data_IF_871933667602
#
_entry.id   IF_871933667602
#
_cell.length_a   1.000
_cell.length_b   1.000
_cell.length_c   1.000
_cell.angle_alpha   90.00
_cell.angle_beta   90.00
_cell.angle_gamma   90.00
#
_symmetry.space_group_name_H-M   'P 1'
#
loop_
_entity.id
_entity.type
_entity.pdbx_description
1 polymer ?
#
# COMPACT_ATOMS: atom_id res chain seq x y z
N UNK A 1 31.14 -15.41 -13.93
CA UNK A 1 30.88 -16.32 -12.69
C UNK A 1 29.41 -16.52 -13.18
N UNK A 2 28.55 -17.36 -13.38
CA UNK A 2 27.02 -17.44 -13.74
C UNK A 2 26.39 -17.24 -12.49
N UNK A 3 25.17 -15.94 -12.17
CA UNK A 3 24.46 -16.54 -11.17
C UNK A 3 23.67 -17.32 -11.93
N UNK A 4 23.67 -18.68 -11.03
CA UNK A 4 22.34 -19.88 -10.83
C UNK A 4 20.92 -19.04 -10.20
N UNK A 5 20.28 -18.84 -10.91
CA UNK A 5 19.14 -18.68 -10.66
C UNK A 5 18.32 -19.83 -10.17
N UNK A 6 18.47 -20.11 -8.68
CA UNK A 6 17.96 -21.01 -7.70
C UNK A 6 16.47 -20.50 -7.49
N UNK A 7 15.58 -21.19 -7.61
CA UNK A 7 14.21 -20.91 -6.72
C UNK A 7 14.33 -21.29 -5.52
N UNK A 8 14.12 -20.63 -4.40
CA UNK A 8 13.65 -21.68 -3.33
C UNK A 8 13.58 -22.81 -3.30
N UNK A 9 13.82 -23.59 -2.57
CA UNK A 9 13.14 -25.23 -2.42
C UNK A 9 11.98 -24.48 -1.80
N UNK A 10 10.82 -25.44 -2.35
CA UNK A 10 9.18 -25.07 -1.22
C UNK A 10 9.82 -25.24 0.02
N UNK A 11 8.75 -24.92 0.91
CA UNK A 11 8.82 -25.22 2.43
C UNK A 11 8.11 -26.67 2.62
N UNK A 12 8.83 -27.29 3.15
CA UNK A 12 8.39 -28.62 3.65
C UNK A 12 7.03 -28.49 3.94
N UNK A 13 5.87 -28.56 3.90
CA UNK A 13 4.53 -29.19 4.47
C UNK A 13 4.64 -29.45 5.93
N UNK A 14 4.03 -28.80 7.05
CA UNK A 14 3.77 -29.03 8.34
C UNK A 14 3.69 -30.36 8.69
N UNK A 15 4.16 -31.30 9.73
CA UNK A 15 3.76 -32.70 10.35
C UNK A 15 2.43 -32.73 10.97
N UNK A 16 1.47 -32.86 10.11
CA UNK A 16 -0.28 -32.92 10.87
C UNK A 16 -0.21 -33.81 11.68
N UNK A 17 0.02 -32.89 12.96
CA UNK A 17 -0.17 -33.19 14.52
C UNK A 17 -1.81 -33.01 14.70
N UNK A 18 -2.62 -34.54 14.56
CA UNK A 18 -3.78 -34.00 14.96
C UNK A 18 -4.18 -34.18 16.46
N UNK A 19 -4.56 -32.96 17.23
CA UNK A 19 -5.52 -32.31 17.98
C UNK A 19 -6.76 -32.00 18.34
N UNK A 20 -7.70 -32.80 18.94
CA UNK A 20 -9.21 -32.64 19.08
C UNK A 20 -9.55 -30.98 18.94
N UNK A 21 -10.88 -31.01 18.83
CA UNK A 21 -11.84 -29.76 18.63
C UNK A 21 -11.51 -28.74 19.91
N UNK A 22 -12.16 -28.08 20.25
CA UNK A 22 -13.03 -26.54 21.58
C UNK A 22 -12.88 -25.36 20.76
N UNK A 23 -14.01 -24.73 20.66
CA UNK A 23 -15.10 -23.43 20.57
C UNK A 23 -13.93 -22.32 21.70
N UNK A 24 -13.83 -21.41 21.43
CA UNK A 24 -14.39 -20.23 22.29
C UNK A 24 -14.07 -19.05 21.47
N UNK A 25 -15.06 -18.23 21.30
CA UNK A 25 -14.68 -16.76 20.92
C UNK A 25 -14.51 -15.92 22.24
N UNK A 26 -13.92 -14.77 21.47
CA UNK A 26 -13.19 -13.62 22.55
C UNK A 26 -12.41 -12.66 21.67
N UNK A 27 -12.66 -11.43 21.48
CA UNK A 27 -11.58 -10.36 21.40
C UNK A 27 -11.01 -10.36 22.70
N UNK A 28 -9.81 -9.72 22.27
CA UNK A 28 -8.95 -9.16 23.75
C UNK A 28 -7.68 -7.93 23.35
N UNK A 29 -8.53 -7.00 23.61
CA UNK A 29 -7.31 -5.62 23.59
C UNK A 29 -6.16 -6.02 24.73
N UNK A 30 -4.96 -6.19 24.19
CA UNK A 30 -4.07 -6.51 25.48
C UNK A 30 -3.67 -5.06 26.07
N UNK A 31 -3.83 -5.60 27.05
CA UNK A 31 -3.61 -4.26 28.17
C UNK A 31 -2.01 -4.74 28.51
N UNK A 32 -1.17 -3.54 28.86
CA UNK A 32 0.31 -4.09 28.83
C UNK A 32 0.48 -3.58 30.17
N UNK A 33 0.45 -4.86 31.38
CA UNK A 33 0.65 -4.91 32.70
C UNK A 33 1.85 -5.56 32.92
N UNK A 34 3.37 -3.77 32.95
CA UNK A 34 4.59 -4.59 33.17
C UNK A 34 4.65 -5.18 34.66
N UNK A 35 5.01 -6.46 34.59
CA UNK A 35 5.53 -7.26 35.19
C UNK A 35 6.54 -8.14 34.78
N UNK A 36 7.72 -7.29 35.18
CA UNK A 36 9.13 -7.94 35.24
C UNK A 36 9.50 -9.32 35.54
N UNK A 37 9.83 -10.55 35.23
CA UNK A 37 11.01 -11.39 35.00
C UNK A 37 11.03 -12.58 34.38
N UNK A 38 11.89 -12.33 33.16
CA UNK A 38 13.04 -13.84 32.36
C UNK A 38 11.46 -14.30 31.65
N UNK A 39 10.48 -13.90 30.76
CA UNK A 39 10.51 -14.66 29.47
C UNK A 39 12.03 -14.40 28.68
N UNK A 40 12.20 -15.79 28.17
CA UNK A 40 13.23 -16.06 27.50
C UNK A 40 12.75 -15.42 26.15
N UNK A 41 13.75 -14.72 25.72
CA UNK A 41 13.90 -14.32 24.15
C UNK A 41 13.80 -15.82 23.31
N UNK A 42 12.85 -16.51 23.44
CA UNK A 42 12.40 -17.80 22.31
C UNK A 42 12.72 -17.21 21.13
N UNK A 43 13.22 -17.02 20.05
CA UNK A 43 13.68 -16.62 18.45
C UNK A 43 12.36 -16.33 18.39
N UNK A 44 11.57 -15.69 17.60
CA UNK A 44 10.43 -15.01 16.88
C UNK A 44 10.79 -15.33 15.45
N UNK A 45 11.78 -15.17 15.01
CA UNK A 45 12.66 -15.81 13.87
C UNK A 45 13.13 -17.17 13.56
N UNK A 46 11.65 -17.76 12.48
CA UNK A 46 12.01 -19.08 12.16
C UNK A 46 13.63 -19.41 11.72
N UNK A 47 13.92 -20.23 12.32
CA UNK A 47 15.26 -20.72 11.30
C UNK A 47 14.61 -21.92 10.28
N UNK A 48 15.20 -21.80 9.03
CA UNK A 48 14.93 -22.47 7.96
C UNK A 48 15.44 -23.19 7.29
N UNK A 49 16.64 -23.13 7.71
CA UNK A 49 17.79 -24.12 7.51
C UNK A 49 17.42 -25.69 8.50
N UNK A 50 16.99 -25.49 9.83
CA UNK A 50 16.92 -26.04 11.11
C UNK A 50 17.94 -26.57 11.35
N UNK A 51 19.46 -25.71 11.19
CA UNK A 51 20.58 -25.81 11.85
C UNK A 51 20.69 -25.66 13.38
N UNK A 52 19.57 -24.47 13.81
CA UNK A 52 19.86 -24.59 14.97
C UNK A 52 20.17 -23.26 15.47
N UNK A 53 21.21 -22.35 14.34
CA UNK A 53 21.63 -21.15 14.31
C UNK A 53 21.11 -20.13 13.62
N UNK A 54 20.51 -18.81 14.04
CA UNK A 54 20.17 -17.90 12.94
C UNK A 54 21.02 -17.11 13.03
N UNK A 55 21.92 -16.88 11.52
CA UNK A 55 22.86 -16.52 10.80
C UNK A 55 22.79 -15.44 10.37
N UNK A 56 23.43 -13.96 10.38
CA UNK A 56 23.36 -13.05 10.25
C UNK A 56 22.63 -12.64 8.50
N UNK A 57 22.99 -13.50 7.96
CA UNK A 57 22.88 -14.06 6.26
C UNK A 57 21.21 -14.84 5.99
N UNK A 58 21.04 -15.57 7.05
CA UNK A 58 19.88 -15.35 7.61
C UNK A 58 18.58 -14.39 7.98
N UNK A 59 18.60 -13.61 8.38
CA UNK A 59 17.92 -12.61 9.04
C UNK A 59 17.85 -11.50 7.59
N UNK A 60 19.12 -11.30 7.10
CA UNK A 60 19.25 -10.54 5.79
C UNK A 60 18.20 -11.10 4.84
N UNK A 61 18.26 -12.44 4.97
CA UNK A 61 17.13 -13.03 3.61
C UNK A 61 15.89 -12.75 4.25
N UNK A 62 16.10 -13.31 5.08
CA UNK A 62 14.10 -13.20 5.74
C UNK A 62 13.65 -11.58 5.73
N UNK A 63 14.72 -10.85 5.96
CA UNK A 63 14.43 -9.09 5.78
C UNK A 63 14.04 -9.15 4.38
N UNK A 64 15.03 -9.32 3.23
CA UNK A 64 14.38 -8.90 2.17
C UNK A 64 12.95 -9.68 1.67
N UNK A 65 13.12 -10.90 2.35
CA UNK A 65 11.43 -11.42 1.57
C UNK A 65 10.50 -10.02 2.06
N UNK A 66 10.51 -10.19 3.51
CA UNK A 66 9.42 -9.51 4.07
C UNK A 66 9.60 -8.15 3.01
N UNK A 67 10.33 -7.38 2.95
CA UNK A 67 10.39 -6.13 2.50
C UNK A 67 10.21 -6.31 0.90
N UNK A 68 10.13 -7.57 0.09
CA UNK A 68 9.89 -7.65 -0.95
C UNK A 68 7.87 -8.08 -0.79
N UNK A 69 7.50 -8.83 0.06
CA UNK A 69 5.89 -9.03 0.46
C UNK A 69 5.58 -7.76 0.48
N UNK A 70 6.04 -6.50 1.96
CA UNK A 70 5.52 -5.14 1.71
C UNK A 70 5.60 -4.89 0.33
N UNK A 71 6.13 -4.37 -0.38
CA UNK A 71 6.46 -3.74 -1.98
C UNK A 71 5.41 -4.52 -2.82
N UNK A 72 5.16 -5.60 -2.96
CA UNK A 72 3.88 -6.10 -3.78
C UNK A 72 2.62 -6.05 -3.01
N UNK A 73 2.72 -5.74 -1.91
CA UNK A 73 0.99 -5.61 -1.34
C UNK A 73 0.69 -3.97 -1.55
N UNK A 74 1.76 -2.91 -1.21
CA UNK A 74 1.73 -1.53 -1.46
C UNK A 74 0.89 -1.73 -3.27
N UNK A 75 1.49 -2.26 -3.80
CA UNK A 75 1.38 -1.95 -5.50
C UNK A 75 0.30 -2.47 -5.19
N UNK A 76 0.03 -3.78 -4.98
CA UNK A 76 -1.45 -3.96 -5.28
C UNK A 76 -2.54 -3.01 -4.25
N UNK A 77 -2.52 -2.40 -3.18
CA UNK A 77 -3.47 -1.45 -3.04
C UNK A 77 -3.54 -0.25 -3.84
N UNK A 78 -1.99 0.25 -4.28
CA UNK A 78 -2.35 1.20 -5.46
C UNK A 78 -2.50 0.73 -6.58
N UNK A 79 -2.92 -0.14 -6.93
CA UNK A 79 -3.92 -0.37 -8.28
C UNK A 79 -5.24 -0.80 -8.22
N UNK A 80 -5.14 -1.18 -6.78
CA UNK A 80 -6.75 -1.49 -6.76
C UNK A 80 -7.61 0.08 -6.36
N UNK A 81 -6.89 1.02 -5.95
CA UNK A 81 -7.25 2.59 -5.91
C UNK A 81 -7.76 3.06 -7.19
N UNK A 82 -6.40 2.63 -8.52
CA UNK A 82 -6.50 3.11 -9.62
C UNK A 82 -7.39 2.89 -10.29
N UNK A 83 -7.87 1.41 -10.05
CA UNK A 83 -8.47 0.66 -10.59
C UNK A 83 -10.42 0.61 -10.04
N UNK A 84 -10.34 1.98 -9.23
CA UNK A 84 -11.39 2.31 -8.45
C UNK A 84 -12.87 3.15 -9.37
N UNK A 85 -13.90 1.89 -9.35
CA UNK A 85 -14.99 2.68 -10.13
C UNK A 85 -15.10 4.14 -10.68
N UNK A 86 -15.08 5.03 -9.85
CA UNK A 86 -15.72 6.29 -9.42
C UNK A 86 -14.01 6.68 -10.34
N UNK A 87 -13.23 6.22 -9.44
CA UNK A 87 -11.75 7.47 -10.12
C UNK A 87 -11.57 6.78 -11.60
N UNK A 88 -11.66 6.13 -12.05
CA UNK A 88 -11.53 5.66 -13.47
C UNK A 88 -12.32 6.17 -14.49
N UNK A 89 -13.99 6.37 -13.87
CA UNK A 89 -14.43 7.08 -14.73
C UNK A 89 -14.31 8.99 -14.84
N UNK A 90 -13.97 9.18 -13.83
CA UNK A 90 -13.87 10.56 -13.48
C UNK A 90 -12.14 10.76 -14.57
N UNK A 91 -11.59 9.88 -14.27
CA UNK A 91 -10.21 10.17 -15.18
C UNK A 91 -10.51 9.93 -16.01
N UNK A 92 -11.08 9.42 -16.81
CA UNK A 92 -11.50 9.17 -18.29
C UNK A 92 -11.92 9.94 -19.25
N UNK A 93 -13.20 10.64 -18.39
CA UNK A 93 -13.61 11.98 -18.49
C UNK A 93 -12.77 13.08 -18.57
N UNK A 94 -11.81 13.17 -17.52
CA UNK A 94 -11.36 14.54 -17.42
C UNK A 94 -10.27 14.51 -18.04
N UNK A 95 -9.33 13.90 -18.39
CA UNK A 95 -7.67 13.24 -18.58
C UNK A 95 -7.30 12.27 -19.55
N UNK A 96 -7.91 11.28 -19.90
CA UNK A 96 -7.28 10.06 -20.03
C UNK A 96 -6.93 10.23 -21.89
N UNK A 97 -8.33 11.08 -22.37
CA UNK A 97 -7.57 11.53 -23.99
C UNK A 97 -6.76 12.92 -24.06
N UNK A 98 -6.32 13.42 -22.98
CA UNK A 98 -5.54 14.56 -22.65
C UNK A 98 -4.16 14.40 -21.92
N UNK A 99 -3.88 13.12 -22.15
CA UNK A 99 -2.25 13.10 -21.30
C UNK A 99 -2.76 12.54 -19.53
N UNK A 100 -4.14 12.12 -19.00
CA UNK A 100 -3.80 11.41 -17.92
C UNK A 100 -3.23 12.25 -16.60
N UNK A 101 -2.69 11.14 -16.27
CA UNK A 101 -1.81 11.97 -15.23
C UNK A 101 -1.08 13.14 -14.83
N UNK A 102 -0.60 13.24 -16.55
CA UNK A 102 0.07 14.04 -16.65
C UNK A 102 -0.59 15.51 -17.74
N UNK A 103 -2.26 15.27 -17.87
CA UNK A 103 -2.85 16.33 -18.24
C UNK A 103 -2.69 17.75 -17.69
N UNK A 104 -2.23 18.81 -18.75
CA UNK A 104 -2.59 20.12 -18.29
C UNK A 104 -3.08 20.92 -19.22
N UNK A 105 -4.32 21.14 -18.27
CA UNK A 105 -5.30 22.60 -19.40
C UNK A 105 -4.97 23.65 -19.35
N UNK A 106 -4.59 24.18 -20.81
CA UNK A 106 -3.82 26.09 -21.00
C UNK A 106 -4.39 26.27 -20.94
N UNK A 107 -5.59 26.62 -20.65
CA UNK A 107 -6.50 27.64 -20.31
C UNK A 107 -6.73 27.55 -18.62
N UNK A 108 -6.29 27.00 -17.70
CA UNK A 108 -6.45 26.74 -16.38
C UNK A 108 -5.08 26.31 -15.44
N UNK A 109 -5.19 26.46 -14.40
CA UNK A 109 -4.29 25.87 -13.41
C UNK A 109 -4.58 24.08 -13.37
N UNK A 110 -6.08 23.63 -14.28
CA UNK A 110 -6.32 22.52 -13.77
C UNK A 110 -5.25 21.53 -14.28
N UNK A 111 -4.88 20.35 -13.73
CA UNK A 111 -3.65 19.72 -14.28
C UNK A 111 -3.95 18.14 -13.38
N UNK A 112 -3.54 17.26 -13.86
CA UNK A 112 -3.15 15.70 -14.16
C UNK A 112 -4.46 14.96 -14.08
N UNK A 113 -4.83 13.82 -13.32
CA UNK A 113 -6.04 13.11 -13.62
C UNK A 113 -7.06 13.28 -13.14
N UNK A 114 -7.03 14.35 -12.35
CA UNK A 114 -8.33 14.62 -12.07
C UNK A 114 -8.89 16.14 -12.59
N UNK A 115 -7.78 16.98 -13.09
CA UNK A 115 -8.04 18.01 -13.39
C UNK A 115 -8.21 18.96 -11.88
N UNK A 116 -7.14 18.68 -10.75
CA UNK A 116 -7.50 19.89 -9.69
C UNK A 116 -6.97 21.11 -10.45
N UNK A 117 -7.49 22.33 -9.69
CA UNK A 117 -6.62 23.76 -9.60
C UNK A 117 -5.39 23.47 -8.57
N UNK A 118 -4.46 24.28 -8.90
CA UNK A 118 -3.60 24.50 -8.21
C UNK A 118 -3.56 24.64 -6.82
N UNK A 119 -4.55 26.03 -6.23
CA UNK A 119 -4.87 25.76 -4.99
C UNK A 119 -5.64 24.94 -4.26
N UNK A 120 -6.61 24.13 -4.96
CA UNK A 120 -7.44 22.93 -4.49
C UNK A 120 -6.30 21.99 -3.99
N UNK A 121 -5.23 21.83 -5.40
CA UNK A 121 -4.63 20.49 -5.05
C UNK A 121 -3.81 20.59 -4.06
N UNK A 122 -3.13 22.09 -3.58
CA UNK A 122 -2.09 22.31 -2.43
C UNK A 122 -2.62 21.97 -0.97
N UNK A 123 -4.01 21.63 -0.74
CA UNK A 123 -4.71 21.43 0.07
C UNK A 123 -5.33 20.25 0.19
N UNK A 124 -6.09 19.91 -1.05
CA UNK A 124 -6.43 18.26 -0.70
C UNK A 124 -4.88 17.28 -0.30
N UNK A 125 -4.06 17.75 -1.29
CA UNK A 125 -2.87 16.80 -1.26
C UNK A 125 -2.07 16.94 0.09
N UNK A 126 -2.24 18.30 1.01
CA UNK A 126 -1.42 17.69 2.30
C UNK A 126 -2.56 17.09 3.19
N UNK A 127 -3.90 17.44 3.02
CA UNK A 127 -5.14 16.67 4.11
C UNK A 127 -4.82 15.56 4.01
N UNK A 128 -4.49 14.89 2.81
CA UNK A 128 -4.56 13.85 2.11
C UNK A 128 -3.02 13.06 2.72
N UNK A 129 -2.32 13.80 3.01
CA UNK A 129 -1.06 12.99 3.48
C UNK A 129 0.05 12.98 2.27
N UNK A 130 0.16 13.75 1.51
CA UNK A 130 0.99 14.18 0.33
C UNK A 130 1.69 15.69 -0.05
N UNK A 131 1.98 16.33 0.68
CA UNK A 131 2.45 17.96 0.24
C UNK A 131 3.16 17.34 -0.40
N UNK A 132 3.61 18.96 -0.98
CA UNK A 132 4.97 18.95 -1.49
C UNK A 132 4.96 19.29 -2.93
N UNK A 133 3.67 18.39 -3.61
CA UNK A 133 3.57 18.81 -5.03
C UNK A 133 2.65 20.37 -5.61
N UNK A 134 3.12 21.18 -6.37
CA UNK A 134 3.04 22.15 -6.54
C UNK A 134 1.81 22.25 -7.19
N UNK A 135 1.45 21.34 -8.14
CA UNK A 135 0.69 20.84 -9.14
C UNK A 135 0.28 19.74 -9.13
N UNK A 136 -1.09 18.81 -9.55
CA UNK A 136 -1.09 17.65 -9.57
C UNK A 136 -0.35 16.57 -10.44
N UNK A 137 -0.22 17.27 -11.93
CA UNK A 137 0.70 16.70 -12.71
C UNK A 137 2.28 16.29 -12.25
N UNK A 138 2.51 16.82 -11.31
CA UNK A 138 3.73 16.72 -11.14
C UNK A 138 4.01 15.64 -9.89
N UNK A 139 2.67 15.31 -8.97
CA UNK A 139 2.44 14.36 -8.32
C UNK A 139 2.68 12.88 -9.14
N UNK A 140 3.49 11.68 -8.56
CA UNK A 140 3.14 10.43 -9.24
C UNK A 140 1.63 9.82 -9.26
N UNK A 141 1.37 9.11 -10.14
CA UNK A 141 0.24 8.64 -10.98
C UNK A 141 -0.65 8.02 -9.37
N UNK A 142 0.14 7.23 -8.45
CA UNK A 142 -0.83 6.82 -7.03
C UNK A 142 -1.07 8.19 -6.22
N UNK A 143 -0.32 8.77 -5.80
CA UNK A 143 -0.34 9.94 -5.11
C UNK A 143 -2.34 11.00 -5.65
N UNK A 144 -1.72 11.25 -6.89
CA UNK A 144 -2.81 11.76 -7.69
C UNK A 144 -4.26 11.13 -7.56
N UNK A 145 -4.24 9.26 -7.46
CA UNK A 145 -5.31 8.64 -6.97
C UNK A 145 -5.81 8.78 -5.33
N UNK A 146 -4.78 8.92 -4.76
CA UNK A 146 -5.38 8.38 -3.17
C UNK A 146 -5.73 9.50 -3.14
N UNK A 147 -4.95 11.26 -3.47
CA UNK A 147 -5.76 12.69 -3.25
C UNK A 147 -7.51 12.45 -3.48
N UNK A 148 -7.71 12.10 -5.00
CA UNK A 148 -8.59 11.78 -5.41
C UNK A 148 -9.64 11.20 -4.59
N UNK A 149 -9.74 9.93 -4.23
CA UNK A 149 -9.97 9.11 -2.90
C UNK A 149 -10.27 9.76 -2.15
N UNK A 150 -8.85 10.26 -1.22
CA UNK A 150 -9.73 10.94 0.21
C UNK A 150 -10.49 12.09 -0.40
N UNK A 151 -10.59 12.85 -1.33
CA UNK A 151 -11.33 13.84 -1.44
C UNK A 151 -12.52 13.79 -1.82
N UNK A 152 -13.19 12.48 -2.66
CA UNK A 152 -14.12 11.82 -2.30
C UNK A 152 -15.06 11.48 -1.37
N UNK A 153 -14.11 10.71 -0.08
CA UNK A 153 -14.83 9.63 0.64
C UNK A 153 -15.05 10.99 2.10
N UNK A 154 -14.17 12.61 1.77
CA UNK A 154 -14.59 13.92 2.85
C UNK A 154 -15.48 14.87 2.35
N UNK A 155 -16.16 13.87 1.01
CA UNK A 155 -17.60 14.86 0.70
C UNK A 155 -16.93 16.08 -0.80
N UNK A 156 -16.03 15.72 -1.10
CA UNK A 156 -15.61 16.38 -2.68
C UNK A 156 -15.89 16.01 -3.25
N UNK A 157 -16.90 15.04 -3.68
CA UNK A 157 -17.29 14.35 -4.97
C UNK A 157 -17.83 15.46 -5.95
N UNK A 158 -18.83 16.28 -5.37
CA UNK A 158 -19.54 17.56 -6.15
C UNK A 158 -18.23 18.45 -6.93
N UNK A 159 -17.10 18.28 -7.32
CA UNK A 159 -15.83 18.91 -7.71
C UNK A 159 -15.86 18.18 -9.23
N UNK A 160 -16.87 17.14 -9.07
CA UNK A 160 -16.77 16.15 -10.53
C UNK A 160 -18.27 15.79 -11.08
N UNK A 161 -19.39 16.72 -10.51
CA UNK A 161 -20.70 16.15 -11.12
C UNK A 161 -21.03 16.61 -12.38
N UNK A 162 -19.96 16.96 -13.42
CA UNK A 162 -19.99 17.50 -14.74
C UNK A 162 -19.49 15.93 -15.36
N UNK A 163 -18.78 15.20 -14.48
CA UNK A 163 -18.99 14.05 -15.21
C UNK A 163 -19.46 12.75 -15.52
N UNK A 164 -20.68 12.81 -14.88
CA UNK A 164 -21.80 12.00 -14.94
C UNK A 164 -21.36 10.60 -13.81
N UNK A 165 -20.31 10.89 -13.41
CA UNK A 165 -19.76 9.91 -12.26
C UNK A 165 -20.26 10.17 -10.89
#
# INVERSE_FOLDING_TARGET
MKRDNQNPPSPKAPARRRRLAGFLAGTALFAVAATACNVPVEKWVPDFNDDGEITQNEVEWQTAVIANRIRESVEQQRRSVQSHPVLSCIRAHESDRAGGYSADNPYSSASGAYQFLDSTWRTASAQAGHPGYSRAKYAPWWVQDAVALHTINHGGRSHWSGTGC
#
